data_IF_963671791373
#
_entry.id   IF_963671791373
#
_cell.length_a   1.000
_cell.length_b   1.000
_cell.length_c   1.000
_cell.angle_alpha   90.00
_cell.angle_beta   90.00
_cell.angle_gamma   90.00
#
_symmetry.space_group_name_H-M   'P 1'
#
loop_
_entity.id
_entity.type
_entity.pdbx_description
1 polymer ?
#
# COMPACT_ATOMS: atom_id res chain seq x y z
N UNK A 1 6.13 43.52 17.22
CA UNK A 1 6.61 41.72 17.55
C UNK A 1 6.18 41.07 16.46
N UNK A 2 7.57 41.01 15.94
CA UNK A 2 6.93 40.10 14.57
C UNK A 2 6.97 39.01 14.58
N UNK A 3 6.20 37.95 14.11
CA UNK A 3 6.24 36.55 14.14
C UNK A 3 7.09 35.96 13.19
N UNK A 4 7.54 34.87 13.68
CA UNK A 4 8.70 35.13 12.73
C UNK A 4 8.00 33.50 11.94
N UNK A 5 7.82 33.78 10.57
CA UNK A 5 7.11 32.56 9.75
C UNK A 5 8.17 31.47 9.92
N UNK A 6 8.25 30.46 10.46
CA UNK A 6 9.04 29.53 10.29
C UNK A 6 8.73 28.51 8.83
N UNK A 7 9.82 28.69 7.98
CA UNK A 7 10.19 28.15 6.84
C UNK A 7 10.17 26.38 7.08
N UNK A 8 9.38 25.33 6.71
CA UNK A 8 9.29 24.36 6.50
C UNK A 8 10.78 24.33 5.45
N UNK A 9 12.24 23.97 6.22
CA UNK A 9 13.21 23.12 5.83
C UNK A 9 13.22 21.86 5.35
N UNK A 10 12.76 21.59 4.02
CA UNK A 10 12.93 20.42 3.20
C UNK A 10 14.37 19.47 3.96
N UNK A 11 14.87 19.17 4.67
CA UNK A 11 15.74 17.92 5.47
C UNK A 11 16.25 16.92 4.43
N UNK A 12 16.72 17.42 3.29
CA UNK A 12 17.40 16.66 2.30
C UNK A 12 18.63 15.79 2.96
N UNK A 13 18.01 15.32 3.95
CA UNK A 13 19.05 13.82 4.48
C UNK A 13 19.12 12.86 3.22
N UNK A 14 19.96 12.29 2.82
CA UNK A 14 20.10 11.11 1.92
C UNK A 14 19.53 9.93 2.18
N UNK A 15 18.82 9.43 1.25
CA UNK A 15 17.73 7.97 2.24
C UNK A 15 18.75 7.06 1.70
N UNK A 16 18.77 6.40 3.18
CA UNK A 16 19.86 5.09 3.04
C UNK A 16 19.64 3.87 2.16
N UNK A 17 20.21 3.40 1.58
CA UNK A 17 19.73 2.18 0.94
C UNK A 17 20.50 0.99 1.43
N UNK A 18 20.25 -0.02 1.44
CA UNK A 18 20.19 -1.26 2.30
C UNK A 18 20.46 -2.01 1.35
N UNK A 19 21.05 -3.14 1.31
CA UNK A 19 21.50 -5.14 0.79
C UNK A 19 20.03 -5.96 1.76
N UNK A 20 19.93 -6.51 0.92
CA UNK A 20 18.39 -7.20 1.43
C UNK A 20 18.98 -8.01 2.94
N UNK A 21 20.49 -8.47 2.59
CA UNK A 21 21.16 -9.05 4.07
C UNK A 21 21.01 -7.94 5.21
N UNK A 22 21.07 -6.72 4.77
CA UNK A 22 21.11 -5.27 6.22
C UNK A 22 19.75 -5.91 6.60
N UNK A 23 18.89 -5.74 5.52
CA UNK A 23 17.64 -5.79 5.37
C UNK A 23 17.07 -6.63 6.75
N UNK A 24 17.39 -7.84 6.40
CA UNK A 24 17.07 -9.36 7.25
C UNK A 24 17.84 -9.21 8.20
N UNK A 25 18.56 -8.70 8.98
CA UNK A 25 19.43 -8.51 9.88
C UNK A 25 18.03 -7.14 10.83
N UNK A 26 18.18 -6.51 10.48
CA UNK A 26 17.54 -5.34 10.78
C UNK A 26 16.03 -5.80 11.28
N UNK A 27 15.28 -6.81 10.59
CA UNK A 27 14.28 -7.31 10.82
C UNK A 27 14.55 -8.17 11.88
N UNK A 28 15.41 -9.35 11.77
CA UNK A 28 15.35 -10.56 13.13
C UNK A 28 15.63 -9.64 13.91
N UNK A 29 16.85 -8.54 14.24
CA UNK A 29 16.75 -8.05 15.36
C UNK A 29 15.89 -7.65 16.17
N UNK A 30 15.08 -6.83 15.36
CA UNK A 30 13.86 -6.02 15.56
C UNK A 30 12.95 -7.86 16.50
N UNK A 31 12.37 -8.97 15.55
CA UNK A 31 11.71 -9.95 15.97
C UNK A 31 12.17 -10.45 17.15
N UNK A 32 13.38 -10.51 17.38
CA UNK A 32 14.50 -10.98 18.87
C UNK A 32 14.12 -9.84 20.26
N UNK A 33 13.21 -8.94 20.23
CA UNK A 33 13.19 -8.14 20.81
C UNK A 33 11.81 -8.21 20.83
N UNK A 34 10.95 -9.34 20.56
CA UNK A 34 9.61 -9.66 20.75
C UNK A 34 8.65 -8.77 20.25
N UNK A 35 9.26 -8.27 19.08
CA UNK A 35 7.98 -6.90 18.21
C UNK A 35 7.22 -7.89 17.67
N UNK A 36 5.94 -7.65 17.14
CA UNK A 36 4.71 -8.02 16.36
C UNK A 36 5.35 -7.82 14.79
N UNK A 37 6.01 -8.72 13.59
CA UNK A 37 6.01 -8.71 12.68
C UNK A 37 4.65 -8.46 12.10
N UNK A 38 3.34 -9.14 12.32
CA UNK A 38 2.03 -8.91 11.64
C UNK A 38 1.52 -7.14 11.86
N UNK A 39 1.95 -6.44 13.17
CA UNK A 39 1.95 -5.28 13.18
C UNK A 39 2.53 -4.61 12.34
N UNK A 40 3.36 -4.59 11.88
CA UNK A 40 4.05 -4.67 10.98
C UNK A 40 3.88 -4.51 9.41
N UNK A 41 3.34 -5.18 8.87
CA UNK A 41 2.98 -5.58 7.98
C UNK A 41 1.75 -5.09 7.69
N UNK A 42 0.73 -4.72 8.50
CA UNK A 42 -0.61 -3.94 8.90
C UNK A 42 -0.22 -2.44 8.17
N UNK A 43 0.74 -2.14 9.33
CA UNK A 43 0.94 -0.43 8.98
C UNK A 43 2.01 -0.11 7.32
N UNK A 44 2.74 -1.06 6.94
CA UNK A 44 2.92 -1.45 5.68
C UNK A 44 2.30 -1.22 5.07
N UNK A 45 0.91 -2.20 4.48
CA UNK A 45 0.03 -2.29 4.00
C UNK A 45 -1.02 -0.79 4.04
N UNK A 46 -1.33 -0.43 4.98
CA UNK A 46 -2.20 0.54 5.59
C UNK A 46 -1.72 1.70 4.54
N UNK A 47 -0.09 2.38 4.65
CA UNK A 47 0.64 3.00 4.23
C UNK A 47 0.47 2.82 2.71
N UNK A 48 0.44 1.59 2.31
CA UNK A 48 -0.02 2.17 0.63
C UNK A 48 -1.01 2.01 0.36
N UNK A 49 -2.01 1.25 1.17
CA UNK A 49 -3.52 1.52 0.37
C UNK A 49 -3.59 3.25 0.47
N UNK A 50 -3.53 3.88 1.34
CA UNK A 50 -3.23 5.17 1.41
C UNK A 50 -2.32 6.29 0.14
N UNK A 51 -1.85 5.81 -0.16
CA UNK A 51 -0.83 5.93 -1.12
C UNK A 51 -1.78 5.83 -2.57
N UNK A 52 -1.88 4.64 -2.60
CA UNK A 52 -3.06 4.45 -3.81
C UNK A 52 -4.22 5.29 -3.95
N UNK A 53 -4.66 5.48 -2.95
CA UNK A 53 -5.75 6.53 -2.95
C UNK A 53 -5.82 7.76 -3.50
N UNK A 54 -4.33 8.27 -3.36
CA UNK A 54 -3.94 9.78 -3.57
C UNK A 54 -3.37 9.69 -4.84
N UNK A 55 -2.88 8.59 -4.98
CA UNK A 55 -2.47 8.61 -6.57
C UNK A 55 -3.50 8.43 -7.67
N UNK A 56 -4.63 7.58 -7.16
CA UNK A 56 -6.07 7.40 -8.19
C UNK A 56 -6.86 8.95 -8.13
N UNK A 57 -6.94 9.85 -7.11
CA UNK A 57 -7.38 11.00 -7.19
C UNK A 57 -6.56 11.95 -7.88
N UNK A 58 -5.02 12.07 -7.66
CA UNK A 58 -4.28 12.66 -8.69
C UNK A 58 -4.52 12.55 -10.02
N UNK A 59 -4.62 11.45 -10.23
CA UNK A 59 -4.89 10.90 -11.83
C UNK A 59 -5.81 11.33 -12.16
N UNK A 60 -7.61 11.23 -11.50
CA UNK A 60 -8.78 11.73 -11.88
C UNK A 60 -8.79 13.36 -11.88
N UNK A 61 -7.90 13.81 -10.95
CA UNK A 61 -7.98 15.30 -11.05
C UNK A 61 -7.11 16.03 -12.28
N UNK A 62 -5.64 15.02 -12.63
CA UNK A 62 -5.22 15.72 -13.97
C UNK A 62 -5.67 15.35 -15.10
N UNK A 63 -6.94 14.52 -15.43
CA UNK A 63 -7.69 13.59 -16.31
C UNK A 63 -8.77 15.19 -16.68
N UNK A 64 -9.27 15.53 -15.28
CA UNK A 64 -10.26 16.92 -15.81
C UNK A 64 -10.04 17.89 -15.85
N UNK A 65 -8.34 18.47 -16.16
CA UNK A 65 -7.99 19.84 -16.63
C UNK A 65 -7.98 19.31 -18.24
N UNK A 66 -7.82 18.55 -18.85
CA UNK A 66 -7.82 18.38 -20.64
C UNK A 66 -9.12 18.43 -21.20
N UNK A 67 -10.00 17.88 -20.53
CA UNK A 67 -11.37 17.82 -21.24
C UNK A 67 -12.26 19.02 -20.85
N UNK A 68 -12.52 20.14 -20.78
CA UNK A 68 -13.52 21.62 -20.83
C UNK A 68 -14.76 20.77 -21.00
N UNK A 69 -15.77 19.64 -20.76
CA UNK A 69 -16.78 19.40 -20.93
C UNK A 69 -17.76 19.74 -19.83
N UNK A 70 -18.61 21.23 -19.76
CA UNK A 70 -19.57 21.46 -19.15
C UNK A 70 -20.69 20.86 -19.13
N UNK A 71 -20.97 19.46 -19.29
CA UNK A 71 -22.39 18.73 -19.02
C UNK A 71 -22.21 17.23 -18.40
N UNK A 72 -23.02 17.28 -17.01
CA UNK A 72 -23.86 15.85 -16.47
C UNK A 72 -22.57 15.67 -15.24
N UNK A 73 -23.56 15.70 -14.01
CA UNK A 73 -22.72 14.90 -13.00
C UNK A 73 -21.94 13.80 -12.90
N UNK A 74 -21.09 13.85 -13.14
CA UNK A 74 -19.45 12.58 -13.19
C UNK A 74 -19.89 11.56 -12.43
N UNK A 75 -20.37 10.44 -13.01
CA UNK A 75 -20.32 9.29 -12.63
C UNK A 75 -19.39 8.90 -11.94
N UNK A 76 -19.04 8.94 -10.71
CA UNK A 76 -18.07 8.94 -10.11
C UNK A 76 -17.27 7.51 -10.50
N UNK A 77 -16.04 7.27 -11.15
CA UNK A 77 -15.90 6.16 -12.07
C UNK A 77 -15.15 5.02 -10.56
N UNK A 78 -16.44 4.10 -10.97
CA UNK A 78 -16.09 3.08 -9.88
C UNK A 78 -14.33 2.84 -9.27
N UNK A 79 -14.21 2.96 -8.48
CA UNK A 79 -12.51 2.73 -7.89
C UNK A 79 -12.22 1.14 -7.67
N UNK A 80 -11.45 0.77 -8.98
CA UNK A 80 -11.28 -0.67 -8.84
C UNK A 80 -9.65 -1.38 -9.04
N UNK A 81 -9.65 -1.96 -8.12
CA UNK A 81 -8.55 -2.52 -7.89
C UNK A 81 -8.68 -3.83 -8.60
N UNK A 82 -6.83 -4.52 -8.84
CA UNK A 82 -6.88 -5.54 -8.71
C UNK A 82 -5.41 -6.31 -8.20
N UNK A 83 -5.35 -7.16 -7.27
CA UNK A 83 -3.69 -7.49 -6.48
C UNK A 83 -3.70 -8.97 -6.40
N UNK A 84 -2.28 -8.68 -6.92
CA UNK A 84 -1.71 -10.13 -7.44
C UNK A 84 -0.99 -10.55 -6.58
N UNK A 85 -1.45 -11.32 -5.47
CA UNK A 85 -0.55 -11.78 -4.52
C UNK A 85 0.09 -13.03 -4.45
N UNK A 86 1.33 -13.20 -4.04
CA UNK A 86 1.98 -14.21 -4.17
C UNK A 86 2.58 -14.94 -2.82
N UNK A 87 2.87 -16.45 -2.56
CA UNK A 87 3.64 -16.86 -1.37
C UNK A 87 4.11 -15.39 -0.51
N UNK A 88 4.55 -15.67 0.50
CA UNK A 88 5.27 -14.96 1.98
C UNK A 88 4.76 -13.40 2.03
N UNK A 89 5.84 -12.76 3.02
CA UNK A 89 5.20 -11.49 3.80
C UNK A 89 4.29 -10.48 2.79
N UNK A 90 4.87 -10.42 1.46
CA UNK A 90 4.83 -9.65 0.60
C UNK A 90 3.20 -9.66 -0.19
N UNK A 91 2.70 -11.48 -0.13
CA UNK A 91 1.86 -11.89 -0.03
C UNK A 91 0.48 -11.43 0.63
N UNK A 92 0.91 -11.16 2.04
CA UNK A 92 0.41 -10.80 3.26
C UNK A 92 -0.04 -9.33 3.41
N UNK A 93 1.09 -8.46 2.58
CA UNK A 93 0.42 -7.02 2.67
C UNK A 93 0.09 -7.42 1.48
N UNK A 94 -0.21 -7.78 0.70
CA UNK A 94 -1.18 -7.97 -0.45
C UNK A 94 -2.56 -8.09 0.11
N UNK A 95 -3.19 -9.01 0.81
CA UNK A 95 -4.21 -9.02 1.40
C UNK A 95 -4.51 -8.15 2.53
N UNK A 96 -4.00 -7.82 2.96
CA UNK A 96 -4.25 -6.70 4.07
C UNK A 96 -4.18 -5.38 2.81
N UNK A 97 -3.47 -4.89 2.02
CA UNK A 97 -3.76 -3.45 1.55
C UNK A 97 -4.94 -3.99 0.76
N UNK A 98 -5.78 -5.42 -0.38
CA UNK A 98 -6.84 -5.54 -0.68
C UNK A 98 -8.25 -5.33 0.24
N UNK A 99 -7.72 -5.59 1.57
CA UNK A 99 -8.80 -5.60 2.61
C UNK A 99 -8.82 -4.05 3.05
N UNK A 100 -7.61 -3.11 3.16
CA UNK A 100 -8.38 -1.85 3.24
C UNK A 100 -8.72 -1.03 2.26
N UNK A 101 -8.30 -1.51 0.75
CA UNK A 101 -8.74 -0.71 -0.84
C UNK A 101 -10.79 -0.96 -0.49
N UNK A 102 -10.86 -2.37 -0.37
CA UNK A 102 -12.44 -2.69 0.43
C UNK A 102 -13.07 -1.71 1.16
N UNK A 103 -12.17 -1.87 2.49
CA UNK A 103 -13.10 -0.92 3.49
C UNK A 103 -13.11 0.68 2.84
N UNK A 104 -12.36 1.17 2.32
CA UNK A 104 -12.36 2.65 1.30
C UNK A 104 -12.96 2.74 0.49
N UNK A 105 -13.89 1.76 -0.02
CA UNK A 105 -14.99 1.75 -1.42
C UNK A 105 -14.24 0.92 -2.54
N UNK A 106 -13.10 0.53 -2.66
CA UNK A 106 -12.66 0.05 -3.81
C UNK A 106 -13.35 -1.64 -4.23
N UNK A 107 -13.80 -1.63 -5.45
CA UNK A 107 -14.51 -2.94 -5.91
C UNK A 107 -12.76 -3.77 -5.99
N UNK A 108 -12.53 -4.52 -5.25
CA UNK A 108 -11.56 -5.15 -5.13
C UNK A 108 -11.34 -6.53 -5.64
N UNK A 109 -10.10 -7.47 -6.88
CA UNK A 109 -10.02 -8.27 -7.00
C UNK A 109 -8.97 -9.12 -6.77
N UNK A 110 -8.86 -10.13 -5.81
CA UNK A 110 -7.25 -10.49 -5.15
C UNK A 110 -7.00 -11.79 -6.48
N UNK A 111 -5.95 -11.67 -6.78
CA UNK A 111 -5.64 -12.74 -7.73
C UNK A 111 -4.38 -13.75 -7.43
N UNK A 112 -4.08 -15.03 -6.78
CA UNK A 112 -3.39 -15.63 -6.33
C UNK A 112 -2.46 -15.95 -7.31
N UNK A 113 -1.12 -15.78 -7.27
CA UNK A 113 0.08 -16.16 -8.17
C UNK A 113 1.17 -17.13 -7.49
N UNK A 114 1.25 -18.23 -8.23
CA UNK A 114 2.55 -18.80 -8.15
C UNK A 114 2.04 -20.06 -6.66
N UNK A 115 0.81 -20.48 -6.66
CA UNK A 115 0.34 -21.41 -6.08
C UNK A 115 0.08 -22.98 -6.49
N UNK A 116 0.87 -23.83 -6.62
CA UNK A 116 0.57 -24.84 -7.03
C UNK A 116 -1.10 -25.70 -6.09
N UNK A 117 -1.55 -26.52 -7.28
CA UNK A 117 -2.69 -27.18 -7.05
C UNK A 117 -2.62 -27.69 -5.83
N UNK A 118 -1.59 -28.25 -5.25
CA UNK A 118 -1.64 -29.59 -4.08
C UNK A 118 -1.19 -28.49 -2.77
N UNK A 119 -0.85 -27.00 -2.88
CA UNK A 119 -0.95 -26.50 -1.20
C UNK A 119 -2.27 -26.17 -0.86
N UNK A 120 -3.50 -26.70 -1.39
CA UNK A 120 -4.90 -26.62 -0.93
C UNK A 120 -5.00 -27.76 0.28
N UNK A 121 -4.30 -28.91 0.56
CA UNK A 121 -4.32 -30.07 0.70
C UNK A 121 -3.77 -30.34 2.56
N UNK A 122 -3.10 -29.04 2.98
CA UNK A 122 -2.17 -29.13 4.53
C UNK A 122 -3.26 -28.70 5.92
N UNK A 123 -4.54 -28.99 6.12
CA UNK A 123 -5.04 -28.44 6.96
C UNK A 123 -5.82 -29.49 7.31
N UNK A 124 -6.05 -30.38 6.68
CA UNK A 124 -6.46 -31.73 8.02
C UNK A 124 -5.78 -32.83 8.70
N UNK A 125 -5.29 -32.98 9.48
CA UNK A 125 -4.67 -33.67 10.23
C UNK A 125 -4.59 -33.43 11.83
#
# INVERSE_FOLDING_TARGET
MDMQTNSFSKNTMPIRLYSSEQLYAMEQAWFAQGNDSFGLMQQAAWQMAQHIETLYENKCRNKKSSVQEITSRPYARQRRASIWVGKGNNGGDGWLIAYYLQQMGWQVQVIMVGFDKDDSNKDDS
#
